data_IF_468958317585
#
_entry.id   IF_468958317585
#
_cell.length_a   1.000
_cell.length_b   1.000
_cell.length_c   1.000
_cell.angle_alpha   90.00
_cell.angle_beta   90.00
_cell.angle_gamma   90.00
#
_symmetry.space_group_name_H-M   'P 1'
#
loop_
_entity.id
_entity.type
_entity.pdbx_description
1 polymer ?
#
# COMPACT_ATOMS: atom_id res chain seq x y z
N UNK A 1 11.85 49.54 3.86
CA UNK A 1 10.92 48.24 3.78
C UNK A 1 11.82 47.63 5.34
N UNK A 2 10.84 48.00 6.45
CA UNK A 2 11.66 47.50 7.72
C UNK A 2 11.46 45.80 7.63
N UNK A 3 11.55 44.82 7.88
CA UNK A 3 11.58 43.00 8.50
C UNK A 3 10.35 43.11 9.04
N UNK A 4 9.27 44.11 9.49
CA UNK A 4 8.35 43.81 10.14
C UNK A 4 7.43 43.74 8.68
N UNK A 5 7.72 45.08 8.23
CA UNK A 5 6.34 44.94 7.40
C UNK A 5 6.25 43.62 6.05
N UNK A 6 7.29 43.29 5.94
CA UNK A 6 7.25 41.65 5.35
C UNK A 6 6.75 40.80 6.00
N UNK A 7 6.56 40.47 7.11
CA UNK A 7 6.14 39.41 7.66
C UNK A 7 4.75 39.15 7.94
N UNK A 8 4.47 40.17 7.73
CA UNK A 8 2.49 40.75 7.45
C UNK A 8 2.09 40.72 5.99
N UNK A 9 2.91 40.71 5.47
CA UNK A 9 2.37 40.55 4.06
C UNK A 9 1.80 39.05 3.28
N UNK A 10 0.92 38.57 3.20
CA UNK A 10 0.53 37.61 2.55
C UNK A 10 1.11 36.74 1.94
N UNK A 11 1.47 37.54 1.03
CA UNK A 11 2.18 37.15 -0.51
C UNK A 11 3.59 36.77 -0.04
N UNK A 12 3.97 37.32 0.83
CA UNK A 12 5.94 37.27 1.31
C UNK A 12 5.67 36.16 2.21
N UNK A 13 4.51 35.41 2.91
CA UNK A 13 4.31 34.65 3.60
C UNK A 13 3.88 33.54 3.05
N UNK A 14 3.54 32.97 1.93
CA UNK A 14 2.98 32.40 0.84
C UNK A 14 4.41 31.64 0.09
N UNK A 15 5.29 32.65 -0.06
CA UNK A 15 6.65 32.67 -1.02
C UNK A 15 7.25 31.62 0.05
N UNK A 16 7.40 32.78 0.92
CA UNK A 16 8.82 32.38 2.07
C UNK A 16 8.33 31.02 2.90
N UNK A 17 6.78 30.58 2.52
CA UNK A 17 6.49 29.37 3.56
C UNK A 17 6.80 28.36 2.13
N UNK A 18 6.38 29.00 0.94
CA UNK A 18 7.00 27.50 -0.28
C UNK A 18 8.24 27.70 -0.56
N UNK A 19 9.45 28.68 -0.18
CA UNK A 19 10.95 28.55 -0.30
C UNK A 19 11.17 28.01 0.79
N UNK A 20 10.84 27.96 2.24
CA UNK A 20 11.05 27.43 3.10
C UNK A 20 10.98 26.12 2.90
N UNK A 21 9.65 25.51 2.51
CA UNK A 21 8.88 24.34 2.38
C UNK A 21 10.08 23.70 1.39
N UNK A 22 10.26 24.40 0.40
CA UNK A 22 11.26 23.80 -0.75
C UNK A 22 12.65 23.55 -0.20
N UNK A 23 13.18 24.11 0.67
CA UNK A 23 14.69 24.54 0.99
C UNK A 23 14.96 23.97 2.22
N UNK A 24 13.84 24.11 3.28
CA UNK A 24 14.10 23.72 5.04
C UNK A 24 12.93 22.05 4.92
N UNK A 25 12.01 22.18 4.10
CA UNK A 25 11.70 20.47 4.20
C UNK A 25 12.58 19.63 3.25
N UNK A 26 13.62 19.88 1.93
CA UNK A 26 14.04 18.82 1.59
C UNK A 26 15.06 18.61 2.60
N UNK A 27 15.17 19.42 3.74
CA UNK A 27 16.75 19.13 4.43
C UNK A 27 16.42 18.71 5.71
N UNK A 28 15.17 18.82 6.17
CA UNK A 28 14.18 17.72 7.46
C UNK A 28 13.47 16.49 6.37
N UNK A 29 13.44 16.67 5.51
CA UNK A 29 13.37 15.06 4.89
C UNK A 29 14.02 15.05 3.71
N UNK A 30 15.67 14.77 4.36
CA UNK A 30 16.68 14.44 3.90
C UNK A 30 16.50 12.92 3.48
N UNK A 31 17.36 12.75 2.46
CA UNK A 31 17.06 11.47 1.96
C UNK A 31 16.99 10.19 3.65
N UNK A 32 15.49 9.34 3.88
CA UNK A 32 15.61 8.45 5.27
C UNK A 32 16.34 7.25 4.48
N UNK A 33 17.47 7.12 5.34
CA UNK A 33 18.07 6.23 4.95
C UNK A 33 17.85 4.52 4.79
N UNK A 34 17.67 3.91 4.12
CA UNK A 34 17.60 2.53 3.94
C UNK A 34 18.45 1.87 4.06
N UNK A 35 18.85 1.07 5.76
CA UNK A 35 20.26 0.35 6.14
C UNK A 35 19.42 -0.51 5.74
N UNK A 36 20.24 -2.10 4.38
CA UNK A 36 20.72 -2.93 4.13
C UNK A 36 21.05 -3.79 5.25
N UNK A 37 21.53 -5.23 5.57
CA UNK A 37 22.03 -5.75 7.01
C UNK A 37 23.36 -6.14 5.64
N UNK A 38 23.27 -5.76 4.35
CA UNK A 38 24.87 -5.56 4.13
C UNK A 38 25.48 -4.10 3.80
N UNK A 39 24.86 -3.49 4.73
CA UNK A 39 25.83 -1.67 4.99
C UNK A 39 25.25 -1.11 4.05
N UNK A 40 24.42 -1.00 3.02
CA UNK A 40 24.80 0.06 2.18
C UNK A 40 23.59 0.46 2.75
N UNK A 41 23.79 2.01 2.81
CA UNK A 41 22.80 2.96 3.31
C UNK A 41 22.65 3.46 2.06
N UNK A 42 20.96 3.42 1.76
CA UNK A 42 20.80 4.29 0.18
C UNK A 42 20.26 5.05 1.18
N UNK A 43 19.55 6.32 0.16
CA UNK A 43 18.66 7.84 0.78
C UNK A 43 17.56 7.59 -0.35
N UNK A 44 16.45 7.10 0.35
CA UNK A 44 14.95 7.35 0.13
C UNK A 44 14.20 8.67 0.00
N UNK A 45 14.31 9.18 -1.38
CA UNK A 45 14.01 10.26 -1.53
C UNK A 45 12.33 9.68 -2.10
N UNK A 46 11.40 10.56 -1.13
CA UNK A 46 9.83 10.24 -2.09
C UNK A 46 9.71 10.52 -3.30
N UNK A 47 9.28 9.93 -3.77
CA UNK A 47 8.63 10.07 -5.40
C UNK A 47 9.93 10.00 -6.67
N UNK A 48 10.94 9.56 -6.66
CA UNK A 48 11.84 9.35 -7.80
C UNK A 48 11.56 7.82 -8.05
N UNK A 49 11.09 7.45 -8.73
CA UNK A 49 11.12 6.47 -9.64
C UNK A 49 12.31 5.41 -9.34
N UNK A 50 13.85 5.85 -9.34
CA UNK A 50 14.58 5.07 -9.15
C UNK A 50 14.61 4.47 -7.69
N UNK A 51 14.03 4.44 -6.90
CA UNK A 51 14.02 4.14 -5.20
C UNK A 51 12.86 3.20 -4.97
N UNK A 52 11.84 2.38 -5.43
CA UNK A 52 11.06 2.08 -5.36
C UNK A 52 10.38 1.56 -3.99
N UNK A 53 11.11 1.74 -2.82
CA UNK A 53 11.26 1.28 -1.68
C UNK A 53 10.13 1.68 -0.98
N UNK A 54 9.90 3.39 -1.01
CA UNK A 54 9.11 3.64 -0.29
C UNK A 54 8.26 4.80 -1.40
N UNK A 55 7.08 4.58 -1.49
CA UNK A 55 6.28 5.31 -2.53
C UNK A 55 5.22 6.82 -0.98
N UNK A 56 5.16 7.81 -1.08
CA UNK A 56 4.21 8.79 -0.04
C UNK A 56 3.21 9.62 -0.93
N UNK A 57 2.11 9.76 -0.63
CA UNK A 57 1.25 10.24 -1.39
C UNK A 57 1.56 11.72 -0.79
N UNK A 58 0.49 12.57 -1.52
CA UNK A 58 -0.06 14.10 -1.78
C UNK A 58 -0.13 14.06 0.14
N UNK A 59 0.64 15.17 0.83
CA UNK A 59 0.37 15.85 2.03
C UNK A 59 0.33 15.46 3.17
N UNK A 60 1.20 14.03 2.89
CA UNK A 60 1.79 13.11 3.89
C UNK A 60 3.45 13.43 4.43
N UNK A 61 3.82 13.29 5.65
CA UNK A 61 4.95 14.02 5.73
C UNK A 61 5.59 12.52 7.01
N UNK A 62 6.73 12.27 6.67
CA UNK A 62 7.54 12.00 7.97
C UNK A 62 8.38 12.44 8.26
N UNK A 63 8.97 13.03 9.73
CA UNK A 63 9.54 13.07 10.38
C UNK A 63 10.96 12.60 10.34
N UNK A 64 11.24 11.19 10.54
CA UNK A 64 12.06 10.58 10.48
C UNK A 64 11.97 8.94 10.60
N UNK A 65 12.20 8.01 9.45
CA UNK A 65 12.10 7.03 9.40
C UNK A 65 13.24 5.75 8.76
N UNK A 66 13.20 4.90 9.05
CA UNK A 66 14.32 4.25 8.79
C UNK A 66 13.71 2.68 7.82
N UNK A 67 14.05 2.59 7.06
CA UNK A 67 13.85 0.88 6.27
C UNK A 67 14.93 -0.41 6.73
N UNK A 68 14.68 -0.94 7.46
CA UNK A 68 15.36 -2.42 7.22
C UNK A 68 15.05 -3.48 6.42
N UNK A 69 16.24 -3.79 5.58
CA UNK A 69 15.90 -5.42 4.78
C UNK A 69 16.99 -5.92 4.60
N UNK A 70 16.69 -7.24 4.31
CA UNK A 70 17.99 -8.26 4.31
C UNK A 70 17.81 -8.37 2.86
N UNK A 71 17.54 -7.58 1.86
CA UNK A 71 17.82 -7.41 0.29
C UNK A 71 18.85 -6.58 0.07
N UNK A 72 19.81 -7.49 -0.73
CA UNK A 72 20.15 -6.61 -2.23
C UNK A 72 19.72 -5.30 -2.83
N UNK A 73 19.43 -4.55 -3.06
CA UNK A 73 18.56 -3.67 -3.60
C UNK A 73 18.30 -3.97 -5.26
N UNK A 74 17.89 -4.98 -5.85
CA UNK A 74 17.48 -5.28 -6.75
C UNK A 74 16.74 -4.98 -7.36
N UNK A 75 16.47 -4.23 -8.24
CA UNK A 75 14.83 -3.19 -8.35
C UNK A 75 14.84 -4.54 -9.34
N UNK A 76 15.03 -5.21 -10.41
CA UNK A 76 14.39 -6.48 -11.19
C UNK A 76 14.01 -7.75 -10.59
N UNK A 77 14.57 -8.08 -9.09
CA UNK A 77 14.17 -8.92 -8.49
C UNK A 77 12.90 -8.37 -7.60
N UNK A 78 12.00 -7.70 -7.68
CA UNK A 78 10.76 -7.72 -6.89
C UNK A 78 11.51 -6.89 -5.61
N UNK A 79 11.64 -5.75 -5.58
CA UNK A 79 12.05 -5.10 -4.44
C UNK A 79 10.48 -4.97 -2.93
N UNK A 80 10.59 -5.16 -2.17
CA UNK A 80 9.09 -5.42 -1.14
C UNK A 80 9.71 -3.36 -1.19
N UNK A 81 8.16 -3.07 -0.56
CA UNK A 81 8.29 -1.46 -0.84
C UNK A 81 7.33 -1.13 0.40
N UNK A 82 7.38 0.17 0.78
CA UNK A 82 6.17 0.95 1.93
C UNK A 82 5.79 1.62 0.83
N UNK A 83 3.92 1.68 0.97
CA UNK A 83 3.14 2.71 0.34
C UNK A 83 2.42 3.14 1.42
N UNK A 84 2.46 4.39 1.17
CA UNK A 84 1.78 5.17 1.88
C UNK A 84 0.98 6.36 1.53
N UNK A 85 -0.36 5.88 1.90
CA UNK A 85 -1.36 7.29 1.61
C UNK A 85 -1.49 8.91 1.52
N UNK A 86 -2.77 9.10 1.89
CA UNK A 86 -2.32 10.87 1.11
C UNK A 86 -2.92 11.31 2.75
N UNK A 87 -2.54 12.31 3.39
CA UNK A 87 -2.23 13.31 4.92
C UNK A 87 -1.94 12.16 5.60
N UNK A 88 -0.92 11.69 5.93
CA UNK A 88 -0.43 11.13 6.91
C UNK A 88 -0.06 11.97 7.68
N UNK A 89 0.43 11.63 8.93
CA UNK A 89 1.36 11.95 10.09
C UNK A 89 2.54 11.33 10.55
N UNK A 90 3.21 11.13 10.29
CA UNK A 90 4.35 10.19 10.63
C UNK A 90 5.62 10.54 11.44
N UNK A 91 5.77 10.32 12.45
CA UNK A 91 6.56 11.41 13.78
C UNK A 91 8.03 10.57 13.06
N UNK A 92 9.07 10.83 14.26
CA UNK A 92 10.09 10.87 14.13
C UNK A 92 10.83 9.21 14.94
N UNK A 93 11.93 8.56 14.24
CA UNK A 93 11.97 6.94 14.14
C UNK A 93 11.39 5.73 14.10
N UNK A 94 10.70 6.32 13.19
CA UNK A 94 10.35 4.90 12.73
C UNK A 94 10.54 4.12 11.98
N UNK A 95 10.69 2.50 12.54
CA UNK A 95 11.32 1.80 11.58
C UNK A 95 10.55 0.49 10.95
N UNK A 96 10.93 0.73 9.81
CA UNK A 96 10.12 -0.74 8.78
C UNK A 96 11.02 -1.82 8.47
N UNK A 97 10.54 -2.91 9.01
CA UNK A 97 11.47 -3.55 9.19
C UNK A 97 10.82 -4.58 7.84
N UNK A 98 11.64 -4.63 6.79
CA UNK A 98 10.86 -5.31 5.55
C UNK A 98 11.70 -6.34 4.58
N UNK A 99 11.12 -7.82 4.58
CA UNK A 99 11.97 -8.90 4.12
C UNK A 99 12.93 -9.00 5.32
N UNK A 100 12.74 -9.11 6.36
CA UNK A 100 13.19 -9.79 7.76
C UNK A 100 13.75 -10.90 8.33
N UNK A 101 12.36 -11.93 7.50
CA UNK A 101 12.06 -12.88 8.31
C UNK A 101 12.56 -14.08 7.76
N UNK A 102 13.22 -14.74 8.84
CA UNK A 102 13.82 -16.45 8.55
C UNK A 102 12.82 -17.19 8.65
N UNK A 103 13.26 -18.27 8.16
CA UNK A 103 12.41 -19.56 8.32
C UNK A 103 12.37 -20.61 9.66
N UNK A 104 11.71 -19.63 10.44
CA UNK A 104 11.94 -19.90 12.09
C UNK A 104 11.60 -22.10 11.99
N UNK A 105 10.65 -22.38 10.98
CA UNK A 105 10.67 -23.89 10.99
C UNK A 105 11.49 -24.51 10.28
N UNK A 106 12.84 -24.16 10.16
CA UNK A 106 14.63 -24.24 9.78
C UNK A 106 15.03 -24.90 11.03
N UNK A 107 15.86 -25.90 10.69
CA UNK A 107 16.97 -26.91 11.90
C UNK A 107 17.99 -25.77 12.39
N UNK A 108 18.25 -25.19 11.60
CA UNK A 108 18.83 -23.83 12.43
C UNK A 108 18.81 -22.87 11.48
N UNK A 109 19.07 -21.51 11.94
CA UNK A 109 18.60 -19.86 11.78
C UNK A 109 19.90 -19.41 11.02
N UNK A 110 20.89 -19.49 11.50
CA UNK A 110 22.52 -18.98 11.06
C UNK A 110 22.64 -19.69 9.57
N UNK A 111 23.79 -18.44 9.18
CA UNK A 111 24.33 -19.63 8.07
C UNK A 111 26.01 -19.95 8.78
N UNK A 112 25.72 -21.71 8.71
CA UNK A 112 27.06 -22.23 9.49
C UNK A 112 27.51 -22.56 8.06
N UNK A 113 29.23 -22.09 8.01
CA UNK A 113 30.10 -22.40 7.23
C UNK A 113 30.14 -23.60 6.23
N UNK A 114 29.63 -24.85 6.95
CA UNK A 114 29.83 -26.05 6.31
C UNK A 114 28.39 -26.49 5.30
N UNK A 115 27.44 -24.96 5.12
CA UNK A 115 26.34 -25.25 4.55
C UNK A 115 26.87 -24.46 2.72
N UNK A 116 27.22 -24.99 2.30
CA UNK A 116 27.60 -24.86 0.70
C UNK A 116 26.68 -23.91 0.03
N UNK A 117 26.81 -23.35 -1.02
CA UNK A 117 25.53 -22.43 -1.68
C UNK A 117 24.39 -22.99 -2.18
N UNK A 118 24.91 -24.14 -2.33
CA UNK A 118 23.23 -25.39 -2.85
C UNK A 118 22.32 -25.36 -1.79
N UNK A 119 21.98 -24.35 -0.93
CA UNK A 119 20.84 -24.49 0.09
C UNK A 119 19.98 -23.38 -0.26
N UNK A 120 18.82 -23.41 -0.73
CA UNK A 120 17.46 -22.48 -1.23
C UNK A 120 17.93 -21.70 -0.27
N UNK A 121 17.73 -19.76 -0.93
CA UNK A 121 17.64 -18.78 0.16
C UNK A 121 16.34 -19.46 1.41
N UNK A 122 16.71 -18.88 2.53
CA UNK A 122 15.98 -19.15 3.79
C UNK A 122 15.37 -18.00 4.47
N UNK A 123 15.04 -17.02 3.66
CA UNK A 123 14.73 -16.07 3.97
C UNK A 123 13.10 -16.28 3.37
N UNK A 124 12.08 -15.92 4.21
CA UNK A 124 11.16 -15.78 4.00
C UNK A 124 10.84 -14.57 3.34
N UNK A 125 10.34 -14.14 1.91
CA UNK A 125 10.00 -13.06 1.62
C UNK A 125 9.09 -12.51 2.24
N UNK A 126 8.70 -11.62 2.82
CA UNK A 126 7.02 -11.40 3.58
C UNK A 126 6.73 -9.54 3.19
N UNK A 127 5.93 -9.59 1.99
CA UNK A 127 5.04 -8.28 2.02
C UNK A 127 5.75 -7.26 2.35
N UNK A 128 4.87 -6.40 1.21
CA UNK A 128 4.97 -4.68 1.32
C UNK A 128 4.34 -4.77 2.68
N UNK A 129 5.01 -3.18 3.03
CA UNK A 129 4.01 -2.77 4.10
C UNK A 129 2.82 -1.56 3.63
N UNK A 130 1.90 -1.36 3.46
CA UNK A 130 0.78 -0.84 3.35
C UNK A 130 0.25 0.41 4.10
N UNK A 131 -0.08 1.54 3.96
CA UNK A 131 -0.45 2.59 5.05
C UNK A 131 -1.44 3.13 4.31
N UNK A 132 -2.63 3.17 4.21
CA UNK A 132 -3.70 4.31 4.02
C UNK A 132 -3.77 5.63 4.33
N UNK A 133 -4.77 6.34 3.98
CA UNK A 133 -4.73 7.65 4.21
C UNK A 133 -4.84 8.12 5.51
N UNK A 134 -4.73 9.59 6.29
CA UNK A 134 -5.06 10.01 7.31
C UNK A 134 -4.79 9.23 8.34
N UNK A 135 -3.59 8.32 8.41
CA UNK A 135 -2.82 7.76 9.25
C UNK A 135 -2.10 8.33 9.99
N UNK A 136 -1.89 8.07 11.87
CA UNK A 136 -1.15 8.93 12.78
C UNK A 136 -0.19 7.56 13.07
N UNK A 137 0.99 7.78 12.60
CA UNK A 137 2.18 6.74 13.32
C UNK A 137 2.84 7.79 14.32
N UNK A 138 3.04 7.47 15.70
CA UNK A 138 3.34 7.60 16.75
C UNK A 138 4.92 7.73 16.71
N UNK A 139 5.63 8.32 17.48
CA UNK A 139 7.48 8.22 17.43
C UNK A 139 7.99 6.63 17.85
N UNK A 140 9.12 6.33 17.25
CA UNK A 140 9.49 5.32 17.53
C UNK A 140 8.61 3.71 17.73
N UNK A 141 7.88 3.97 16.39
CA UNK A 141 6.78 2.77 16.10
C UNK A 141 7.69 1.60 14.81
N UNK A 142 7.69 0.47 15.46
CA UNK A 142 8.31 -0.69 14.31
C UNK A 142 6.99 -1.01 13.89
N UNK A 143 7.07 -1.21 12.54
CA UNK A 143 6.18 -1.95 11.59
C UNK A 143 6.88 -3.16 10.74
N UNK A 144 6.02 -3.95 11.18
CA UNK A 144 6.45 -5.28 10.39
C UNK A 144 6.34 -5.08 8.93
N UNK A 145 7.23 -6.35 8.34
CA UNK A 145 6.66 -7.07 6.87
C UNK A 145 5.66 -7.62 6.47
N UNK A 146 4.68 -6.88 6.01
CA UNK A 146 3.21 -7.61 5.19
C UNK A 146 2.20 -7.01 5.89
N UNK A 147 2.63 -5.86 7.04
CA UNK A 147 1.46 -5.17 7.54
C UNK A 147 0.91 -4.07 6.54
N UNK A 148 -0.80 -4.35 6.52
CA UNK A 148 -1.69 -3.37 6.18
C UNK A 148 -1.80 -2.40 7.22
N UNK A 149 -2.02 -0.94 7.11
CA UNK A 149 -2.54 0.15 8.42
C UNK A 149 -3.56 0.39 7.67
N UNK A 150 -4.70 0.32 8.11
CA UNK A 150 -6.38 0.94 7.03
C UNK A 150 -6.40 2.57 7.37
N UNK A 151 -7.08 3.11 6.58
CA UNK A 151 -7.22 4.64 6.96
C UNK A 151 -8.05 4.78 8.15
N UNK A 152 -7.21 6.57 8.34
CA UNK A 152 -7.50 6.91 9.27
C UNK A 152 -7.16 5.90 10.84
N UNK A 153 -6.43 5.17 10.72
CA UNK A 153 -5.58 4.41 11.96
C UNK A 153 -4.56 5.28 12.92
N UNK A 154 -4.48 5.02 13.78
CA UNK A 154 -3.53 5.79 15.05
C UNK A 154 -2.37 4.68 15.43
N UNK A 155 -1.23 4.67 15.56
CA UNK A 155 -0.37 3.64 16.27
C UNK A 155 0.20 4.37 16.98
N UNK A 156 0.27 3.90 18.15
CA UNK A 156 0.55 4.53 19.58
C UNK A 156 2.44 4.62 19.50
N UNK A 157 3.07 5.82 20.19
CA UNK A 157 4.50 5.51 20.50
C UNK A 157 5.24 4.51 20.64
N UNK A 158 6.14 4.10 20.08
CA UNK A 158 7.12 2.62 20.77
C UNK A 158 6.28 1.38 20.80
N UNK A 159 5.65 1.70 19.60
CA UNK A 159 4.36 0.30 18.76
C UNK A 159 4.95 -0.20 18.21
N UNK A 160 5.28 -2.01 18.37
CA UNK A 160 5.53 -2.74 17.60
C UNK A 160 4.48 -3.20 16.47
N UNK A 161 3.84 -3.07 15.49
CA UNK A 161 2.98 -3.66 15.06
C UNK A 161 3.27 -4.66 13.59
N UNK A 162 2.72 -6.20 14.55
CA UNK A 162 3.01 -7.18 13.70
C UNK A 162 1.78 -7.69 13.04
N UNK A 163 0.55 -7.15 13.26
CA UNK A 163 -0.74 -7.46 12.30
C UNK A 163 -1.60 -6.17 11.93
N UNK A 164 -1.85 -6.64 10.74
CA UNK A 164 -3.03 -5.00 9.91
C UNK A 164 -3.90 -4.88 11.10
N UNK A 165 -3.95 -3.22 10.45
CA UNK A 165 -4.41 -2.22 11.54
C UNK A 165 -5.82 -1.83 11.08
N UNK A 166 -6.72 -2.47 11.68
CA UNK A 166 -8.54 -2.08 10.95
C UNK A 166 -8.31 -0.80 10.77
N UNK A 167 -9.22 0.19 9.49
CA UNK A 167 -9.46 1.43 9.72
C UNK A 167 -10.06 1.87 10.77
N UNK A 168 -9.36 3.70 11.54
CA UNK A 168 -9.44 4.36 12.28
C UNK A 168 -9.56 3.70 13.55
N UNK A 169 -8.92 2.08 14.03
CA UNK A 169 -8.20 1.86 14.60
C UNK A 169 -7.58 2.16 15.70
N UNK A 170 -6.98 2.58 17.15
CA UNK A 170 -5.81 3.16 17.89
C UNK A 170 -5.08 1.67 18.28
N UNK A 171 -3.99 1.47 18.08
CA UNK A 171 -3.29 0.36 18.24
C UNK A 171 -2.04 1.10 19.29
N UNK A 172 -1.82 0.43 20.42
CA UNK A 172 -0.34 0.39 21.01
C UNK A 172 0.37 -1.25 21.87
N UNK A 173 1.19 -0.87 22.32
CA UNK A 173 2.18 -1.26 23.25
C UNK A 173 2.88 -2.84 21.79
N UNK A 174 3.66 -3.43 22.66
CA UNK A 174 4.70 -4.35 22.08
C UNK A 174 4.25 -5.89 22.33
N UNK A 175 3.63 -6.59 21.10
CA UNK A 175 3.05 -6.54 20.31
C UNK A 175 1.70 -5.58 20.47
N UNK A 176 1.89 -4.37 19.46
CA UNK A 176 0.48 -3.93 19.32
C UNK A 176 -0.91 -4.50 19.43
N UNK A 177 -1.74 -3.70 19.86
CA UNK A 177 -3.02 -4.33 20.25
C UNK A 177 -4.16 -3.12 20.00
N UNK A 178 -5.54 -3.57 19.44
CA UNK A 178 -6.49 -2.63 19.67
C UNK A 178 -6.74 -1.66 21.11
N UNK A 179 -6.61 -1.00 21.14
CA UNK A 179 -6.92 -0.23 22.35
C UNK A 179 -8.06 0.48 22.35
N UNK A 180 -8.78 0.90 21.11
CA UNK A 180 -10.12 1.32 21.11
C UNK A 180 -10.13 1.78 19.54
N UNK A 181 -10.89 2.69 19.05
CA UNK A 181 -11.33 3.38 17.39
C UNK A 181 -11.81 4.38 17.88
N UNK A 182 -11.50 5.49 16.57
CA UNK A 182 -11.75 6.66 16.76
C UNK A 182 -13.04 7.30 16.71
N UNK A 183 -13.80 6.18 15.89
CA UNK A 183 -15.28 6.52 15.66
C UNK A 183 -16.24 5.04 16.27
N UNK A 184 -17.29 4.65 15.88
CA UNK A 184 -18.15 4.06 16.02
C UNK A 184 -18.24 3.33 14.64
N UNK A 185 -18.93 1.80 14.34
CA UNK A 185 -18.59 0.97 13.26
C UNK A 185 -19.15 1.67 11.60
N UNK A 186 -20.50 2.09 12.18
CA UNK A 186 -20.87 3.07 10.96
C UNK A 186 -20.82 4.56 10.82
N UNK A 187 -19.55 5.24 11.94
CA UNK A 187 -19.19 6.48 11.60
C UNK A 187 -17.90 6.05 10.39
N UNK A 188 -17.02 4.75 10.84
CA UNK A 188 -16.11 4.27 9.94
C UNK A 188 -16.20 3.91 8.54
N UNK A 189 -17.75 2.95 8.31
CA UNK A 189 -18.13 2.79 7.14
C UNK A 189 -18.65 4.40 6.47
N UNK A 190 -18.86 5.53 6.90
CA UNK A 190 -19.34 6.22 6.35
C UNK A 190 -18.23 7.39 5.98
N UNK A 191 -17.11 7.26 6.75
CA UNK A 191 -15.56 8.17 6.99
C UNK A 191 -15.28 7.39 5.33
N UNK A 192 -15.16 5.96 5.32
CA UNK A 192 -14.69 5.57 4.02
C UNK A 192 -15.43 5.40 2.46
N UNK A 193 -16.25 5.72 2.67
CA UNK A 193 -17.35 6.16 1.77
C UNK A 193 -17.17 7.16 1.12
N UNK A 194 -16.80 8.15 2.36
CA UNK A 194 -17.03 9.97 1.96
C UNK A 194 -15.21 9.86 1.06
N UNK A 195 -14.43 9.49 1.58
CA UNK A 195 -13.04 9.27 1.46
C UNK A 195 -12.78 10.79 0.63
N UNK A 196 -12.44 12.01 2.06
CA UNK A 196 -12.48 13.34 1.86
C UNK A 196 -11.19 13.20 1.12
N UNK A 197 -10.09 12.38 1.43
CA UNK A 197 -8.62 12.44 1.07
C UNK A 197 -8.63 12.72 -0.44
N UNK A 198 -9.43 12.08 -1.25
CA UNK A 198 -9.59 12.14 -3.15
C UNK A 198 -10.45 13.48 -3.53
N UNK A 199 -10.72 14.44 -2.23
CA UNK A 199 -11.55 15.39 -2.60
C UNK A 199 -10.53 16.40 -3.39
N UNK A 200 -10.83 17.03 -4.20
CA UNK A 200 -10.02 18.22 -5.24
C UNK A 200 -9.67 19.44 -4.21
N UNK A 201 -8.49 20.03 -4.12
CA UNK A 201 -8.04 21.11 -3.45
C UNK A 201 -9.12 22.62 -3.40
N UNK A 202 -9.77 22.33 -4.38
CA UNK A 202 -10.94 23.09 -4.55
C UNK A 202 -12.19 23.35 -3.48
N UNK A 203 -12.72 21.52 -3.51
CA UNK A 203 -13.52 21.06 -2.61
C UNK A 203 -12.79 21.14 -0.95
N UNK A 204 -11.07 20.82 -0.94
CA UNK A 204 -11.15 21.11 0.45
C UNK A 204 -10.87 22.46 1.26
N UNK A 205 -10.65 23.40 0.77
CA UNK A 205 -10.58 24.86 0.56
C UNK A 205 -12.04 25.30 0.91
N UNK A 206 -13.00 25.09 -0.28
CA UNK A 206 -14.45 25.48 0.31
C UNK A 206 -15.25 24.56 1.42
N UNK A 207 -14.46 23.76 1.98
CA UNK A 207 -15.26 22.56 3.15
C UNK A 207 -13.88 22.38 3.90
N UNK A 208 -13.15 23.50 4.37
CA UNK A 208 -12.43 23.27 5.61
C UNK A 208 -12.85 23.94 6.86
N UNK A 209 -14.16 24.51 6.87
CA UNK A 209 -14.65 24.62 8.32
C UNK A 209 -15.31 23.44 8.35
N UNK A 210 -16.07 21.92 7.85
CA UNK A 210 -16.82 21.65 8.07
C UNK A 210 -16.18 20.36 8.81
N UNK A 211 -14.20 20.37 8.49
CA UNK A 211 -13.77 19.49 8.82
C UNK A 211 -13.61 19.46 11.04
N UNK A 212 -13.74 20.74 11.32
CA UNK A 212 -14.20 21.00 12.76
C UNK A 212 -15.44 20.54 13.35
N UNK A 213 -16.53 20.19 12.62
CA UNK A 213 -17.95 19.78 12.75
C UNK A 213 -17.38 18.55 13.34
N UNK A 214 -18.65 18.29 14.83
CA UNK A 214 -18.46 16.87 14.86
C UNK A 214 -18.84 15.76 14.02
N UNK A 215 -18.22 14.89 14.15
CA UNK A 215 -18.00 13.31 13.11
C UNK A 215 -19.45 13.17 12.44
N UNK A 216 -20.80 13.28 13.47
CA UNK A 216 -21.41 12.87 12.75
C UNK A 216 -22.59 14.01 11.74
N UNK A 217 -22.06 15.10 12.04
CA UNK A 217 -22.75 15.73 11.28
C UNK A 217 -21.90 16.45 10.06
N UNK A 218 -20.59 16.00 10.05
CA UNK A 218 -19.57 16.04 8.79
C UNK A 218 -20.52 14.96 8.24
N UNK A 219 -20.63 13.79 8.61
CA UNK A 219 -21.14 12.44 7.68
C UNK A 219 -22.06 12.81 7.11
N UNK A 220 -23.66 13.50 7.83
CA UNK A 220 -24.39 13.72 7.60
C UNK A 220 -24.46 14.36 6.15
N UNK A 221 -23.61 15.57 6.52
CA UNK A 221 -23.79 16.28 4.77
C UNK A 221 -22.84 15.64 3.84
N UNK A 222 -22.35 14.77 3.94
CA UNK A 222 -21.01 14.48 3.26
C UNK A 222 -20.97 13.12 2.75
N UNK A 223 -21.75 12.32 3.41
CA UNK A 223 -21.72 10.68 3.05
C UNK A 223 -22.57 10.68 1.54
N UNK A 224 -22.02 9.51 0.87
CA UNK A 224 -23.21 9.46 -0.51
C UNK A 224 -23.98 8.35 -0.42
N UNK A 225 -24.08 7.79 0.93
CA UNK A 225 -24.81 7.10 1.02
C UNK A 225 -25.14 5.69 0.15
N UNK A 226 -23.79 5.81 -0.62
CA UNK A 226 -24.12 3.70 -1.32
C UNK A 226 -23.93 3.16 -0.57
N UNK A 227 -24.49 2.08 -0.66
CA UNK A 227 -24.28 0.72 -0.67
C UNK A 227 -23.70 -0.15 -1.15
N UNK A 228 -22.25 -0.73 -0.99
CA UNK A 228 -21.41 -1.37 -1.29
C UNK A 228 -21.89 -2.92 -1.82
N UNK A 229 -22.80 -3.12 -0.78
CA UNK A 229 -23.20 -4.70 -1.00
C UNK A 229 -24.29 -4.61 -2.10
N UNK A 230 -25.19 -3.62 -2.42
CA UNK A 230 -25.56 -3.62 -3.78
C UNK A 230 -24.83 -4.04 -5.31
N UNK A 231 -23.06 -3.58 -5.34
CA UNK A 231 -22.52 -3.88 -6.26
C UNK A 231 -22.65 -5.93 -6.57
N UNK A 232 -22.63 -5.99 -8.09
CA UNK A 232 -22.70 -7.03 -8.24
C UNK A 232 -21.13 -7.66 -8.55
N UNK A 233 -20.92 -8.89 -8.43
CA UNK A 233 -19.88 -8.91 -8.92
C UNK A 233 -19.50 -9.51 -10.25
N UNK A 234 -18.59 -8.99 -10.91
CA UNK A 234 -18.34 -9.25 -12.12
C UNK A 234 -18.32 -10.48 -12.86
N UNK A 235 -17.64 -11.40 -11.97
CA UNK A 235 -18.08 -12.65 -12.25
C UNK A 235 -18.70 -13.62 -11.37
N UNK A 236 -19.68 -14.63 -11.23
CA UNK A 236 -20.08 -15.21 -10.39
C UNK A 236 -19.30 -15.99 -9.30
N UNK A 237 -19.78 -15.97 -8.06
CA UNK A 237 -18.79 -16.78 -7.09
C UNK A 237 -18.90 -18.37 -7.52
N UNK A 238 -18.07 -19.18 -6.96
CA UNK A 238 -18.31 -20.35 -7.51
C UNK A 238 -17.14 -21.06 -6.20
N UNK A 239 -17.30 -22.40 -5.95
CA UNK A 239 -16.31 -23.66 -4.89
C UNK A 239 -15.14 -23.08 -5.49
N UNK A 240 -14.41 -22.68 -5.97
CA UNK A 240 -12.84 -22.12 -6.48
C UNK A 240 -13.23 -20.84 -6.14
N UNK A 241 -11.89 -20.51 -5.43
CA UNK A 241 -11.32 -19.22 -4.82
C UNK A 241 -10.84 -18.16 -6.11
N UNK A 242 -10.96 -17.13 -6.01
CA UNK A 242 -10.91 -15.98 -7.18
C UNK A 242 -10.14 -15.51 -6.58
N UNK A 243 -8.80 -15.41 -7.47
CA UNK A 243 -7.21 -14.41 -6.74
C UNK A 243 -8.13 -13.27 -7.58
N UNK A 244 -7.78 -12.11 -7.31
CA UNK A 244 -7.84 -10.68 -8.48
C UNK A 244 -6.18 -10.17 -8.27
N UNK A 245 -5.92 -10.29 -10.28
CA UNK A 245 -4.42 -9.60 -10.32
C UNK A 245 -5.10 -8.06 -11.00
N UNK A 246 -4.52 -7.00 -10.74
CA UNK A 246 -4.67 -5.92 -11.41
C UNK A 246 -3.22 -5.47 -11.87
N UNK A 247 -3.07 -5.93 -12.84
CA UNK A 247 -1.97 -5.63 -13.95
C UNK A 247 -1.37 -3.70 -13.72
N UNK A 248 -0.54 -4.18 -12.89
CA UNK A 248 0.79 -2.77 -13.03
C UNK A 248 1.11 -2.29 -13.80
N UNK A 249 0.87 -2.44 -15.39
CA UNK A 249 1.33 -2.26 -16.41
C UNK A 249 1.76 -0.80 -16.90
N UNK A 250 1.25 -0.01 -16.14
CA UNK A 250 2.20 1.52 -16.24
C UNK A 250 3.49 1.79 -15.27
N UNK A 251 3.56 0.81 -14.42
CA UNK A 251 4.43 0.96 -13.68
C UNK A 251 5.90 0.37 -14.12
N UNK A 252 7.45 1.22 -14.12
CA UNK A 252 8.31 0.70 -14.57
C UNK A 252 8.83 -0.27 -13.97
N UNK A 253 8.45 -0.99 -12.66
CA UNK A 253 9.20 -2.01 -12.04
C UNK A 253 7.90 -3.11 -11.91
N UNK A 254 7.24 -2.98 -12.73
CA UNK A 254 5.65 -3.99 -13.24
C UNK A 254 5.94 -5.53 -12.41
N UNK A 255 4.84 -5.93 -12.02
CA UNK A 255 5.21 -7.66 -11.28
C UNK A 255 4.31 -8.32 -11.94
N UNK A 256 3.15 -7.69 -12.59
CA UNK A 256 2.01 -8.63 -13.18
C UNK A 256 3.01 -10.12 -14.29
N UNK A 257 3.47 -9.59 -15.09
CA UNK A 257 4.27 -10.47 -15.67
C UNK A 257 5.12 -11.63 -14.56
N UNK A 258 5.55 -11.30 -13.29
CA UNK A 258 6.13 -12.67 -12.59
C UNK A 258 4.86 -12.81 -12.05
N UNK A 259 4.00 -12.53 -11.75
CA UNK A 259 2.92 -13.46 -10.76
C UNK A 259 2.10 -14.12 -11.32
N UNK A 260 1.73 -13.40 -13.26
CA UNK A 260 1.40 -14.88 -14.31
C UNK A 260 2.43 -15.77 -14.18
N UNK A 261 3.17 -15.74 -14.51
CA UNK A 261 4.70 -16.63 -14.41
C UNK A 261 4.39 -17.76 -13.47
N UNK A 262 4.08 -17.44 -12.45
CA UNK A 262 4.60 -17.97 -11.04
C UNK A 262 2.63 -18.54 -11.32
N UNK A 263 1.86 -18.01 -11.68
CA UNK A 263 0.63 -18.97 -10.48
C UNK A 263 0.53 -20.15 -11.98
N UNK A 264 0.89 -19.93 -13.62
CA UNK A 264 0.35 -20.78 -14.47
C UNK A 264 2.16 -21.82 -13.67
N UNK A 265 2.84 -21.95 -13.03
CA UNK A 265 4.00 -22.51 -12.78
C UNK A 265 3.17 -23.68 -11.58
N UNK A 266 2.73 -22.69 -10.85
CA UNK A 266 2.26 -23.25 -9.27
C UNK A 266 1.07 -23.94 -9.61
N UNK A 267 0.07 -23.49 -10.80
CA UNK A 267 -1.09 -23.87 -10.31
C UNK A 267 -2.13 -24.04 -9.29
N UNK A 268 -1.87 -23.21 -8.62
CA UNK A 268 -2.83 -23.43 -6.96
C UNK A 268 -4.19 -24.39 -7.06
N UNK A 269 -3.97 -25.17 -6.62
CA UNK A 269 -5.34 -26.28 -6.47
C UNK A 269 -6.51 -25.10 -6.01
N UNK A 270 -7.82 -25.53 -6.29
CA UNK A 270 -9.40 -24.65 -6.37
C UNK A 270 -9.45 -23.36 -6.17
N UNK A 271 -8.51 -22.93 -7.49
CA UNK A 271 -8.38 -21.11 -7.52
C UNK A 271 -8.51 -21.22 -9.15
N UNK A 272 -8.84 -19.87 -9.14
CA UNK A 272 -8.61 -19.34 -10.14
C UNK A 272 -8.14 -17.91 -10.38
N UNK A 273 -7.69 -17.34 -11.69
CA UNK A 273 -6.66 -16.03 -11.66
C UNK A 273 -7.93 -15.30 -12.24
N UNK A 274 -8.59 -14.31 -11.93
CA UNK A 274 -9.09 -12.64 -12.33
C UNK A 274 -8.37 -12.02 -12.56
N UNK A 275 -7.38 -11.90 -14.21
CA UNK A 275 -6.67 -10.82 -14.19
C UNK A 275 -7.52 -9.93 -14.66
N UNK A 276 -7.50 -8.31 -14.53
CA UNK A 276 -7.72 -6.98 -14.53
C UNK A 276 -6.83 -6.36 -15.47
N UNK A 277 -6.93 -5.50 -16.55
CA UNK A 277 -6.57 -4.39 -17.42
C UNK A 277 -7.35 -3.24 -17.43
N UNK A 278 -6.63 -2.43 -16.77
CA UNK A 278 -6.94 -1.65 -16.69
C UNK A 278 -7.11 -0.19 -17.93
N UNK A 279 -8.52 0.46 -18.11
CA UNK A 279 -8.49 0.78 -19.58
C UNK A 279 -7.13 1.95 -19.86
N UNK A 280 -6.52 2.45 -19.08
CA UNK A 280 -5.12 3.18 -18.47
C UNK A 280 -3.90 2.39 -19.51
N UNK A 281 -3.83 1.22 -19.82
CA UNK A 281 -3.00 0.67 -19.86
C UNK A 281 -2.92 0.37 -21.96
N UNK A 282 -4.05 1.04 -22.23
CA UNK A 282 -4.44 0.79 -23.41
C UNK A 282 -4.20 -0.33 -24.38
N UNK A 283 -4.84 -0.36 -25.70
CA UNK A 283 -4.27 -2.01 -26.84
C UNK A 283 -2.65 -2.15 -26.58
N UNK A 284 -2.05 -1.60 -26.45
CA UNK A 284 -0.69 -2.40 -26.39
C UNK A 284 -0.78 -2.97 -25.10
N UNK A 285 -1.26 -2.39 -23.64
CA UNK A 285 -1.04 -3.51 -22.76
C UNK A 285 -1.59 -4.40 -22.44
N UNK A 286 -3.00 -4.24 -23.31
CA UNK A 286 -3.49 -5.65 -23.75
C UNK A 286 -3.23 -6.84 -24.26
N UNK A 287 -2.69 -6.48 -25.29
CA UNK A 287 -1.81 -7.55 -26.37
C UNK A 287 -0.35 -7.76 -26.16
N UNK A 288 -0.23 -6.93 -24.88
CA UNK A 288 1.22 -7.84 -24.52
C UNK A 288 0.72 -8.70 -23.13
N UNK A 289 -0.44 -8.45 -22.57
CA UNK A 289 -0.86 -9.85 -21.46
C UNK A 289 -1.60 -10.43 -21.73
N UNK A 290 -2.04 -10.80 -23.46
CA UNK A 290 -2.94 -11.72 -24.24
C UNK A 290 -1.50 -12.33 -24.75
N UNK A 291 -0.10 -11.78 -25.13
CA UNK A 291 0.41 -12.69 -25.58
C UNK A 291 1.72 -13.63 -24.64
N UNK A 292 1.59 -13.04 -23.30
CA UNK A 292 2.27 -13.32 -22.12
C UNK A 292 1.22 -14.57 -21.72
N UNK A 293 -0.16 -14.98 -21.80
CA UNK A 293 -1.35 -15.55 -21.35
C UNK A 293 -1.07 -16.82 -22.46
N UNK A 294 -1.00 -16.49 -23.55
CA UNK A 294 -0.67 -17.70 -24.62
C UNK A 294 -0.11 -18.19 -24.52
N UNK A 295 1.83 -17.53 -24.27
CA UNK A 295 3.12 -18.36 -23.85
C UNK A 295 2.82 -19.22 -22.95
N UNK A 296 2.08 -18.75 -21.50
CA UNK A 296 1.91 -19.72 -20.74
C UNK A 296 1.04 -20.62 -20.71
N UNK A 297 0.15 -20.84 -21.84
CA UNK A 297 -1.43 -21.44 -22.00
C UNK A 297 -2.33 -21.52 -21.12
N UNK A 298 -2.42 -20.01 -20.70
CA UNK A 298 -3.34 -19.91 -19.85
C UNK A 298 -5.09 -20.51 -19.91
N UNK A 299 -5.21 -20.70 -20.83
CA UNK A 299 -6.64 -21.34 -20.99
C UNK A 299 -6.83 -23.00 -20.06
N UNK A 300 -5.62 -23.64 -19.90
CA UNK A 300 -5.19 -24.75 -19.45
C UNK A 300 -5.34 -24.30 -17.95
N UNK A 301 -4.98 -23.08 -17.46
CA UNK A 301 -4.96 -22.90 -16.58
C UNK A 301 -5.47 -21.78 -15.42
N UNK A 302 -6.99 -22.72 -15.46
CA UNK A 302 -7.96 -21.45 -15.03
C UNK A 302 -7.71 -19.70 -15.28
N UNK A 303 -7.36 -19.47 -15.96
CA UNK A 303 -7.21 -17.64 -15.92
C UNK A 303 -8.63 -16.78 -16.66
N UNK A 304 -9.06 -16.15 -15.92
CA UNK A 304 -9.73 -14.91 -17.02
C UNK A 304 -9.27 -13.96 -16.90
N UNK A 305 -9.53 -13.01 -18.18
CA UNK A 305 -8.88 -12.11 -18.64
C UNK A 305 -9.96 -11.30 -18.77
N UNK A 306 -9.65 -9.99 -18.28
CA UNK A 306 -10.45 -8.98 -18.68
C UNK A 306 -10.24 -7.71 -18.62
N UNK A 307 -10.79 -7.10 -20.44
CA UNK A 307 -9.95 -5.60 -20.19
C UNK A 307 -11.08 -4.70 -19.42
N UNK A 308 -10.56 -3.64 -18.95
CA UNK A 308 -11.69 -2.62 -18.04
C UNK A 308 -11.90 -1.54 -19.21
N UNK A 309 -13.08 -0.85 -18.90
CA UNK A 309 -13.80 0.18 -19.73
C UNK A 309 -13.81 1.11 -18.68
N UNK A 310 -13.79 2.53 -19.16
CA UNK A 310 -13.63 3.80 -18.30
C UNK A 310 -15.39 3.97 -17.42
N UNK A 311 -15.98 3.08 -17.82
CA UNK A 311 -17.29 2.96 -16.97
C UNK A 311 -17.60 1.77 -16.29
N UNK A 312 -16.16 1.17 -15.67
CA UNK A 312 -16.40 0.00 -15.10
C UNK A 312 -16.36 0.45 -13.25
N UNK A 313 -17.01 0.12 -12.92
CA UNK A 313 -16.61 0.16 -11.20
C UNK A 313 -16.04 -1.03 -10.91
N UNK A 314 -14.85 -0.66 -10.27
CA UNK A 314 -13.72 -1.46 -10.25
C UNK A 314 -14.10 -2.60 -8.88
N UNK A 315 -15.11 -2.08 -7.77
CA UNK A 315 -15.30 -2.52 -6.93
C UNK A 315 -16.37 -3.54 -7.35
N UNK A 316 -17.04 -4.14 -8.74
CA UNK A 316 -16.92 -5.30 -8.86
C UNK A 316 -16.66 -6.79 -8.89
N UNK A 317 -14.79 -5.75 -9.14
CA UNK A 317 -13.64 -7.24 -9.02
C UNK A 317 -13.39 -7.76 -7.88
N UNK A 318 -13.47 -6.43 -6.98
CA UNK A 318 -13.01 -6.75 -5.32
C UNK A 318 -14.56 -7.59 -4.80
N UNK A 319 -15.77 -7.47 -4.85
CA UNK A 319 -17.15 -8.68 -4.61
C UNK A 319 -16.89 -9.78 -5.26
N UNK A 320 -16.05 -10.42 -6.32
CA UNK A 320 -15.90 -11.08 -6.88
C UNK A 320 -14.78 -11.85 -6.35
N UNK A 321 -13.60 -11.58 -5.89
CA UNK A 321 -12.36 -11.59 -5.08
C UNK A 321 -12.52 -12.38 -3.81
N UNK A 322 -11.75 -13.57 -3.74
CA UNK A 322 -11.78 -14.15 -2.16
C UNK A 322 -9.38 -13.64 -2.02
N UNK A 323 -9.34 -13.43 -2.82
CA UNK A 323 -7.89 -12.74 -2.66
C UNK A 323 -7.73 -12.03 -3.77
N UNK A 324 -6.72 -11.03 -3.09
CA UNK A 324 -6.13 -9.41 -4.14
C UNK A 324 -4.68 -9.66 -4.01
N UNK A 325 -4.25 -9.77 -5.25
CA UNK A 325 -2.33 -9.39 -5.29
C UNK A 325 -2.23 -7.93 -5.27
N UNK A 326 -1.57 -7.24 -4.28
CA UNK A 326 -1.25 -6.18 -4.45
C UNK A 326 0.16 -5.91 -5.71
N UNK A 327 0.48 -4.99 -6.38
CA UNK A 327 1.03 -4.82 -6.96
C UNK A 327 1.78 -3.56 -6.74
N UNK A 328 2.70 -2.50 -7.67
CA UNK A 328 3.35 -1.71 -7.80
C UNK A 328 2.52 -0.29 -8.17
N UNK A 329 0.91 -0.53 -8.33
CA UNK A 329 -0.05 0.44 -8.27
C UNK A 329 0.31 1.09 -7.63
N UNK A 330 -0.22 2.68 -7.95
CA UNK A 330 -0.36 3.91 -6.97
C UNK A 330 -1.49 3.47 -5.99
N UNK A 331 -2.57 3.16 -6.75
CA UNK A 331 -4.16 2.60 -6.56
C UNK A 331 -3.91 1.40 -5.32
N UNK A 332 -2.82 0.97 -5.10
CA UNK A 332 -2.97 0.01 -4.20
C UNK A 332 -3.67 0.17 -3.26
N UNK A 333 -3.46 1.58 -2.35
CA UNK A 333 -4.16 1.82 -1.24
C UNK A 333 -5.64 1.72 -1.07
N UNK A 334 -6.23 2.25 -2.45
CA UNK A 334 -7.70 2.22 -2.58
C UNK A 334 -8.37 0.77 -2.33
N UNK A 335 -7.34 0.38 -3.25
CA UNK A 335 -7.73 -1.36 -3.68
C UNK A 335 -7.60 -2.04 -2.31
N UNK A 336 -6.59 -2.16 -1.54
CA UNK A 336 -6.35 -2.33 0.27
C UNK A 336 -7.85 -2.21 0.68
N UNK A 337 -8.26 -0.60 0.72
CA UNK A 337 -9.61 -0.54 1.26
C UNK A 337 -11.20 -1.64 0.48
N UNK A 338 -11.03 -1.50 -0.98
CA UNK A 338 -11.51 -2.48 -1.05
C UNK A 338 -11.71 -3.94 -0.59
N UNK A 339 -10.55 -4.61 -0.77
CA UNK A 339 -10.34 -5.80 -0.14
C UNK A 339 -10.56 -6.27 0.75
N UNK A 340 -10.71 -5.11 2.13
CA UNK A 340 -11.01 -5.13 3.28
C UNK A 340 -12.32 -5.47 3.52
N UNK A 341 -12.93 -3.68 2.79
CA UNK A 341 -14.63 -4.00 2.52
C UNK A 341 -15.28 -5.43 2.11
N UNK A 342 -14.66 -6.06 0.83
CA UNK A 342 -15.29 -7.22 0.55
C UNK A 342 -14.98 -8.53 1.28
N UNK A 343 -13.58 -8.60 2.63
CA UNK A 343 -13.32 -9.53 2.91
C UNK A 343 -12.41 -10.45 2.03
N UNK A 344 -11.74 -9.62 0.71
CA UNK A 344 -10.54 -10.24 -0.07
C UNK A 344 -9.23 -10.23 1.07
N UNK A 345 -8.56 -11.58 1.00
CA UNK A 345 -7.46 -11.37 1.72
C UNK A 345 -5.97 -11.42 1.00
N UNK A 346 -5.39 -10.37 1.27
CA UNK A 346 -4.47 -9.52 0.71
C UNK A 346 -3.12 -10.66 0.48
N UNK A 347 -2.70 -10.59 -0.70
CA UNK A 347 -1.57 -11.69 -1.12
C UNK A 347 -0.76 -10.63 -1.78
N UNK A 348 0.92 -10.17 -1.66
CA UNK A 348 1.76 -9.17 -1.49
C UNK A 348 2.30 -9.77 -3.24
N UNK A 349 2.27 -8.73 -4.29
CA UNK A 349 2.67 -9.22 -5.39
C UNK A 349 4.52 -9.51 -5.16
N UNK A 350 4.73 -8.42 -4.14
CA UNK A 350 6.30 -8.64 -4.52
C UNK A 350 7.08 -10.08 -3.09
N UNK A 351 6.47 -10.36 -2.69
CA UNK A 351 6.43 -11.80 -2.13
C UNK A 351 7.29 -12.80 -3.25
N UNK A 352 7.96 -13.47 -2.69
CA UNK A 352 8.23 -15.03 -3.37
C UNK A 352 8.59 -16.07 -2.47
N UNK A 353 7.71 -17.23 -2.69
CA UNK A 353 6.49 -17.25 -3.83
C UNK A 353 5.31 -16.22 -3.40
N UNK A 354 4.43 -15.96 -4.36
CA UNK A 354 3.43 -15.09 -3.95
C UNK A 354 2.32 -15.96 -3.62
N UNK A 355 2.08 -17.31 -4.76
CA UNK A 355 0.99 -17.87 -3.79
C UNK A 355 0.99 -18.91 -2.36
N UNK A 356 1.23 -18.62 -1.41
CA UNK A 356 1.17 -19.78 -0.23
C UNK A 356 -0.17 -19.47 0.35
N UNK A 357 -0.75 -19.94 -0.43
CA UNK A 357 -2.45 -20.03 0.17
C UNK A 357 -2.67 -21.31 0.73
#
# INVERSE_FOLDING_TARGET
MTLRGLRDNAVFLFLFRKVLWTMVYPVKYLPQTVKSLTRLTMPVTGFEERFPFMQIDKDSYIVGAEIQSGLNFNVAQGVHCVQIGKYCALADKITFLVNLNHNYKSVFQGSPSFVTAVVPDRTKRKGSVLIGNDVWIGNGATIMSGVSIHNGAVIGAESVVTKSVPAYAMVGGNPAKIIGYRFNEEQRKALNRIAWWNWTEEKLIENQKEFLLPPEDFIEKFDPREDWNQINPVIPKTDRKTILLIADYLSPFSLWKRILTEYAALSPADTKLLLYISPSAGEDGYRQVLAVSEELKADDKEMIIRMGTMEDDIRCLFAAADYFITTRCEDNILYMEYADYYQAKLLYGTDIPVFTI
#
